data_IF_271418723216
#
_entry.id   IF_271418723216
#
_cell.length_a   1.000
_cell.length_b   1.000
_cell.length_c   1.000
_cell.angle_alpha   90.00
_cell.angle_beta   90.00
_cell.angle_gamma   90.00
#
_symmetry.space_group_name_H-M   'P 1'
#
loop_
_entity.id
_entity.type
_entity.pdbx_description
1 polymer ?
#
# COMPACT_ATOMS: atom_id res chain seq x y z
N UNK A 1 -1.17 -17.85 -1.51
CA UNK A 1 0.24 -17.76 -1.99
C UNK A 1 0.26 -19.46 -2.78
N UNK A 2 -0.08 -20.38 -1.99
CA UNK A 2 0.95 -21.71 -2.18
C UNK A 2 0.17 -22.19 -3.71
N UNK A 3 1.21 -22.64 -4.48
CA UNK A 3 0.97 -22.74 -5.82
C UNK A 3 1.21 -21.80 -6.99
N UNK A 4 1.18 -20.70 -6.57
CA UNK A 4 1.99 -19.69 -7.86
C UNK A 4 3.49 -19.66 -7.99
N UNK A 5 3.69 -19.03 -8.83
CA UNK A 5 4.95 -19.08 -8.98
C UNK A 5 5.94 -17.77 -9.68
N UNK A 6 5.16 -17.17 -9.31
CA UNK A 6 5.26 -15.76 -9.64
C UNK A 6 4.79 -14.46 -8.77
N UNK A 7 5.57 -13.89 -8.20
CA UNK A 7 5.35 -12.86 -7.32
C UNK A 7 5.94 -11.65 -7.54
N UNK A 8 4.99 -10.63 -7.21
CA UNK A 8 5.17 -8.85 -7.25
C UNK A 8 4.95 -8.14 -5.71
N UNK A 9 6.03 -7.70 -5.40
CA UNK A 9 5.80 -6.95 -4.13
C UNK A 9 5.92 -5.37 -4.94
N UNK A 10 5.22 -4.67 -4.07
CA UNK A 10 4.46 -2.93 -4.46
C UNK A 10 4.86 -2.39 -3.01
N UNK A 11 6.26 -1.72 -2.81
CA UNK A 11 6.16 -0.97 -1.49
C UNK A 11 5.78 0.37 -1.38
N UNK A 12 4.23 0.41 -0.50
CA UNK A 12 3.99 1.48 0.05
C UNK A 12 4.19 2.17 1.39
N UNK A 13 5.79 2.02 1.69
CA UNK A 13 6.13 2.16 3.29
C UNK A 13 6.03 3.77 3.56
N UNK A 14 5.79 5.12 2.08
CA UNK A 14 5.71 6.21 2.01
C UNK A 14 4.16 6.25 1.53
N UNK A 15 3.57 5.05 1.44
CA UNK A 15 1.96 5.69 0.57
C UNK A 15 1.19 5.35 1.52
N UNK A 16 1.42 5.34 3.18
CA UNK A 16 0.52 5.74 4.42
C UNK A 16 0.88 7.49 4.71
N UNK A 17 1.10 8.06 4.48
CA UNK A 17 1.75 9.10 4.35
C UNK A 17 0.68 9.92 3.07
N UNK A 18 0.33 9.43 1.81
CA UNK A 18 -1.23 9.65 1.09
C UNK A 18 -2.47 9.80 1.49
N UNK A 19 -2.88 8.69 2.69
CA UNK A 19 -3.88 8.32 3.50
C UNK A 19 -4.05 9.87 4.18
N UNK A 20 -5.25 10.49 3.91
CA UNK A 20 -5.58 11.40 5.05
C UNK A 20 -6.54 10.92 6.43
N UNK A 21 -6.20 11.33 6.90
CA UNK A 21 -6.91 11.64 8.95
C UNK A 21 -8.15 11.98 8.74
N UNK A 22 -9.13 11.04 9.42
CA UNK A 22 -10.57 11.81 9.55
C UNK A 22 -10.25 13.30 10.81
N UNK A 23 -10.44 14.18 10.23
CA UNK A 23 -10.74 15.22 10.83
C UNK A 23 -10.61 15.31 12.49
N UNK A 24 -11.92 14.21 12.56
CA UNK A 24 -12.50 13.56 14.30
C UNK A 24 -11.36 13.14 15.30
N UNK A 25 -10.83 12.34 14.37
CA UNK A 25 -9.48 11.36 14.53
C UNK A 25 -8.38 11.50 14.97
N UNK A 26 -7.90 12.87 14.42
CA UNK A 26 -6.36 13.66 14.31
C UNK A 26 -6.30 13.63 15.82
N UNK A 27 -6.93 14.28 17.03
CA UNK A 27 -6.28 13.92 18.15
C UNK A 27 -6.12 12.59 18.97
N UNK A 28 -6.63 11.57 18.54
CA UNK A 28 -5.91 10.40 18.63
C UNK A 28 -4.90 9.66 18.46
N UNK A 29 -4.22 10.76 17.36
CA UNK A 29 -3.10 10.52 16.84
C UNK A 29 -1.93 11.08 17.63
N UNK A 30 -2.10 12.13 18.70
CA UNK A 30 -1.23 12.57 19.41
C UNK A 30 0.00 12.13 19.50
N UNK A 31 1.02 12.90 19.73
CA UNK A 31 2.32 12.49 19.91
C UNK A 31 3.10 13.72 20.52
N UNK A 32 3.72 13.74 21.75
CA UNK A 32 4.87 14.87 22.61
C UNK A 32 6.10 14.64 21.94
N UNK A 33 6.70 15.94 21.67
CA UNK A 33 8.51 15.92 21.46
C UNK A 33 8.86 16.17 23.02
N UNK A 34 10.19 15.73 23.12
CA UNK A 34 11.01 15.83 24.15
C UNK A 34 11.16 17.60 24.77
N UNK A 35 10.56 18.35 24.06
CA UNK A 35 10.05 19.89 24.49
C UNK A 35 9.09 20.24 25.27
N UNK A 36 7.97 18.86 24.92
CA UNK A 36 6.46 19.14 25.60
C UNK A 36 5.69 19.53 24.59
N UNK A 37 5.63 19.75 23.35
CA UNK A 37 4.99 20.03 22.12
C UNK A 37 3.92 19.45 21.58
N UNK A 38 2.76 19.22 21.64
CA UNK A 38 1.74 18.17 21.33
C UNK A 38 1.58 18.74 19.61
N UNK A 39 1.41 17.42 19.08
CA UNK A 39 1.36 17.07 17.64
C UNK A 39 0.10 16.11 17.00
N UNK A 40 -0.77 15.97 16.29
CA UNK A 40 -1.44 15.30 15.41
C UNK A 40 -0.98 15.00 14.62
N UNK A 41 -1.33 14.00 13.82
CA UNK A 41 -0.87 13.22 12.38
C UNK A 41 -2.27 14.06 11.51
N UNK A 42 -2.22 14.63 10.19
CA UNK A 42 -2.85 15.05 9.46
C UNK A 42 -3.16 13.62 8.49
N UNK A 43 -2.15 12.92 8.08
CA UNK A 43 -2.31 11.90 7.05
C UNK A 43 -1.97 10.40 7.96
N UNK A 44 -2.02 9.26 7.61
CA UNK A 44 -2.21 7.69 8.32
C UNK A 44 -0.49 7.40 9.07
N UNK A 45 -0.22 7.87 10.00
CA UNK A 45 0.99 7.61 10.28
C UNK A 45 1.63 6.30 10.30
N UNK A 46 2.89 6.11 10.09
CA UNK A 46 3.84 4.55 10.02
C UNK A 46 3.98 4.07 11.37
N UNK A 47 2.77 3.35 11.87
CA UNK A 47 2.73 2.20 12.71
C UNK A 47 2.88 0.95 12.31
N UNK A 48 2.62 0.85 11.16
CA UNK A 48 2.24 -0.40 10.67
C UNK A 48 3.52 -1.17 9.57
N UNK A 49 3.69 -2.12 10.09
CA UNK A 49 4.67 -3.42 9.76
C UNK A 49 3.96 -3.72 7.97
N UNK A 50 2.78 -3.43 7.88
CA UNK A 50 2.16 -4.05 6.51
C UNK A 50 2.02 -2.74 5.56
N UNK A 51 3.09 -2.61 4.83
CA UNK A 51 2.89 -1.52 3.34
C UNK A 51 2.41 -1.90 2.20
N UNK A 52 3.82 -3.45 2.27
CA UNK A 52 3.39 -4.08 0.98
C UNK A 52 2.25 -4.69 0.11
N UNK A 53 1.98 -3.97 -1.30
CA UNK A 53 0.77 -4.69 -1.63
C UNK A 53 1.84 -6.10 -2.71
N UNK A 54 1.21 -7.00 -1.74
CA UNK A 54 1.63 -8.39 -2.92
C UNK A 54 0.61 -8.53 -3.67
N UNK A 55 1.03 -9.48 -4.97
CA UNK A 55 0.41 -9.46 -6.33
C UNK A 55 1.36 -10.83 -6.68
N UNK A 56 0.22 -11.92 -6.91
CA UNK A 56 0.80 -13.59 -7.11
C UNK A 56 -0.36 -13.72 -8.44
N UNK A 57 -0.13 -14.60 -9.35
CA UNK A 57 -0.70 -15.43 -10.03
C UNK A 57 -0.39 -16.82 -10.36
N UNK A 58 -1.36 -16.98 -11.10
CA UNK A 58 -1.39 -18.38 -11.41
C UNK A 58 -1.65 -18.65 -13.12
N UNK A 59 -1.27 -20.03 -13.43
CA UNK A 59 -1.69 -20.12 -15.18
C UNK A 59 -3.57 -20.01 -14.59
N UNK A 60 -4.30 -19.29 -15.71
CA UNK A 60 -5.56 -19.38 -16.34
C UNK A 60 -6.21 -18.74 -17.60
N UNK A 61 -7.17 -19.87 -18.07
CA UNK A 61 -7.62 -19.49 -19.39
C UNK A 61 -6.55 -19.98 -20.14
N UNK A 62 -5.85 -21.00 -20.34
CA UNK A 62 -4.68 -21.49 -21.26
C UNK A 62 -3.55 -21.06 -21.05
N UNK A 63 -3.36 -19.75 -20.50
CA UNK A 63 -2.03 -18.99 -20.12
C UNK A 63 -1.32 -19.47 -19.32
N UNK A 64 0.11 -19.43 -19.45
CA UNK A 64 0.87 -19.40 -18.39
C UNK A 64 1.01 -18.95 -17.49
N UNK A 65 1.54 -18.74 -15.84
CA UNK A 65 1.45 -17.47 -14.59
C UNK A 65 2.48 -16.56 -15.34
N UNK A 66 3.19 -16.83 -16.28
CA UNK A 66 4.43 -15.24 -16.68
C UNK A 66 3.64 -14.61 -17.81
N UNK A 67 2.60 -15.52 -18.53
CA UNK A 67 1.61 -14.71 -19.73
C UNK A 67 0.67 -13.80 -18.99
N UNK A 68 0.14 -14.41 -17.64
CA UNK A 68 -1.46 -13.70 -16.80
C UNK A 68 -0.41 -12.61 -16.33
N UNK A 69 0.28 -12.79 -15.40
CA UNK A 69 0.57 -11.99 -13.93
C UNK A 69 1.02 -10.56 -14.58
N UNK A 70 1.40 -10.11 -15.45
CA UNK A 70 1.58 -8.57 -16.40
C UNK A 70 -0.03 -8.02 -16.22
N UNK A 71 -0.86 -8.51 -16.68
CA UNK A 71 -2.45 -8.29 -16.43
C UNK A 71 -2.74 -7.68 -15.59
N UNK A 72 -2.72 -8.91 -14.33
CA UNK A 72 -2.78 -8.76 -12.81
C UNK A 72 -1.88 -7.40 -12.38
N UNK A 73 -0.85 -7.48 -12.71
CA UNK A 73 0.11 -6.26 -12.11
C UNK A 73 -0.74 -4.91 -12.83
N UNK A 74 -1.06 -5.29 -14.07
CA UNK A 74 -1.67 -3.71 -14.69
C UNK A 74 -2.83 -3.39 -14.10
N UNK A 75 -3.82 -4.67 -13.59
CA UNK A 75 -5.24 -4.11 -12.82
C UNK A 75 -4.48 -3.31 -10.98
N UNK A 76 -3.34 -3.66 -10.91
CA UNK A 76 -3.11 -3.62 -9.20
C UNK A 76 -2.94 -1.95 -9.67
N UNK A 77 -1.71 -2.12 -10.81
CA UNK A 77 -1.47 -0.35 -10.91
C UNK A 77 -2.64 0.68 -11.46
N UNK A 78 -3.18 0.49 -12.01
CA UNK A 78 -4.81 0.87 -12.60
C UNK A 78 -5.32 1.15 -10.99
N UNK A 79 -5.96 0.57 -10.35
CA UNK A 79 -6.83 0.52 -9.45
C UNK A 79 -5.57 1.35 -8.47
N UNK A 80 -4.30 1.37 -8.12
CA UNK A 80 -3.75 2.53 -7.20
C UNK A 80 -4.27 4.07 -7.93
N UNK A 81 -3.75 4.17 -8.80
CA UNK A 81 -3.75 4.92 -9.99
C UNK A 81 -5.27 6.25 -9.74
N UNK A 82 -6.26 5.06 -10.12
CA UNK A 82 -7.45 5.66 -9.31
C UNK A 82 -7.55 5.96 -8.13
N UNK A 83 -7.30 5.61 -7.20
CA UNK A 83 -7.15 6.13 -5.57
C UNK A 83 -6.01 6.91 -5.30
N UNK A 84 -5.36 7.42 -6.68
CA UNK A 84 -4.19 8.21 -6.19
C UNK A 84 -3.38 7.85 -5.07
N UNK A 85 -2.78 6.19 -5.30
CA UNK A 85 -1.87 5.77 -4.62
C UNK A 85 -0.89 5.49 -5.35
N UNK A 86 0.83 6.14 -4.63
CA UNK A 86 1.58 6.04 -5.75
C UNK A 86 2.84 5.36 -4.87
N UNK A 87 3.75 4.25 -5.00
CA UNK A 87 4.56 3.21 -4.32
C UNK A 87 5.85 3.84 -4.77
N UNK A 88 6.64 3.44 -3.88
CA UNK A 88 8.03 3.95 -3.43
C UNK A 88 8.87 2.94 -5.04
N UNK A 89 9.27 3.73 -5.98
CA UNK A 89 9.68 2.68 -7.14
C UNK A 89 11.27 3.02 -7.08
#
# INVERSE_FOLDING_TARGET
>A
MSGSVIYSAIDLTDGLYQILMRESDIPLTAVSTPSGMLWGWLVMPQASYFDDIFVHSRAEDGLNAVDVHPQHLRKVLEKMRENKLYANL
#
